data_IF_559652112204
#
_entry.id   IF_559652112204
#
_cell.length_a   1.000
_cell.length_b   1.000
_cell.length_c   1.000
_cell.angle_alpha   90.00
_cell.angle_beta   90.00
_cell.angle_gamma   90.00
#
_symmetry.space_group_name_H-M   'P 1'
#
loop_
_entity.id
_entity.type
_entity.pdbx_description
1 polymer ?
#
# COMPACT_ATOMS: atom_id res chain seq x y z
N UNK A 1 -3.17 -14.58 9.32
CA UNK A 1 -3.10 -14.69 7.80
C UNK A 1 -2.03 -15.76 7.52
N UNK A 2 -0.62 -15.25 7.86
CA UNK A 2 0.56 -15.54 6.89
C UNK A 2 0.48 -17.00 7.43
N UNK A 3 0.50 -17.21 8.99
CA UNK A 3 0.87 -18.95 10.04
C UNK A 3 -0.30 -19.89 9.30
N UNK A 4 -1.69 -19.02 8.88
CA UNK A 4 -2.88 -19.97 8.26
C UNK A 4 -2.56 -20.77 7.30
N UNK A 5 -1.88 -19.47 6.43
CA UNK A 5 -1.91 -20.46 5.01
C UNK A 5 -0.59 -21.02 5.09
N UNK A 6 0.11 -20.91 5.76
CA UNK A 6 1.60 -21.93 6.13
C UNK A 6 1.36 -23.03 6.76
N UNK A 7 0.25 -22.95 7.64
CA UNK A 7 -0.24 -24.33 8.50
C UNK A 7 -1.31 -25.46 7.33
N UNK A 8 -1.37 -24.61 6.47
CA UNK A 8 -2.36 -25.73 5.28
C UNK A 8 -1.31 -25.55 4.21
N UNK A 9 -0.06 -25.67 3.81
CA UNK A 9 0.88 -25.90 3.33
C UNK A 9 1.29 -24.95 1.84
N UNK A 10 0.62 -23.88 2.31
CA UNK A 10 1.77 -22.72 1.53
C UNK A 10 3.00 -22.57 1.62
N UNK A 11 3.86 -22.26 0.38
CA UNK A 11 5.22 -21.59 1.06
C UNK A 11 4.92 -20.04 1.13
N UNK A 12 5.10 -19.31 2.48
CA UNK A 12 4.57 -18.00 2.72
C UNK A 12 6.04 -17.31 2.53
N UNK A 13 6.39 -16.38 1.93
CA UNK A 13 7.27 -15.01 1.90
C UNK A 13 6.96 -13.96 2.47
N UNK A 14 7.14 -12.99 3.42
CA UNK A 14 6.81 -11.80 4.11
C UNK A 14 7.85 -10.88 3.84
N UNK A 15 7.39 -9.70 2.84
CA UNK A 15 8.57 -8.69 2.47
C UNK A 15 7.74 -8.01 3.54
N UNK A 16 8.88 -7.38 4.55
CA UNK A 16 8.65 -6.48 5.90
C UNK A 16 9.96 -5.66 5.97
N UNK A 17 10.28 -4.60 6.92
CA UNK A 17 11.35 -4.14 7.14
C UNK A 17 12.35 -5.25 8.34
N UNK A 18 13.60 -4.48 8.20
CA UNK A 18 13.77 -5.19 8.97
C UNK A 18 13.77 -5.47 10.50
N UNK A 19 13.18 -4.84 11.72
CA UNK A 19 12.73 -4.84 12.40
C UNK A 19 11.69 -6.24 12.68
N UNK A 20 11.09 -6.32 11.22
CA UNK A 20 10.10 -7.25 11.46
C UNK A 20 10.39 -8.91 11.36
N UNK A 21 12.08 -8.99 11.08
CA UNK A 21 12.68 -10.11 10.71
C UNK A 21 12.73 -11.43 11.45
N UNK A 22 12.53 -11.23 13.03
CA UNK A 22 12.51 -12.19 14.37
C UNK A 22 11.35 -12.60 14.25
N UNK A 23 10.30 -11.98 14.22
CA UNK A 23 8.87 -12.23 14.39
C UNK A 23 8.35 -13.33 13.30
N UNK A 24 8.74 -12.74 12.11
CA UNK A 24 8.49 -13.59 10.37
C UNK A 24 8.84 -14.85 10.99
N UNK A 25 10.58 -14.87 11.04
CA UNK A 25 11.42 -16.47 11.14
C UNK A 25 10.85 -17.40 12.50
N UNK A 26 10.51 -16.76 13.45
CA UNK A 26 9.75 -17.39 14.86
C UNK A 26 8.55 -17.96 14.31
N UNK A 27 7.63 -17.16 13.21
CA UNK A 27 6.40 -17.91 12.92
C UNK A 27 6.87 -18.92 11.64
N UNK A 28 7.63 -19.32 11.54
CA UNK A 28 8.14 -20.25 10.59
C UNK A 28 8.19 -20.26 8.90
N UNK A 29 7.61 -18.22 9.05
CA UNK A 29 7.94 -18.05 7.11
C UNK A 29 9.25 -17.16 7.01
N UNK A 30 8.80 -17.31 5.53
CA UNK A 30 10.31 -16.85 4.93
C UNK A 30 10.03 -15.09 4.84
N UNK A 31 11.41 -14.58 5.26
CA UNK A 31 11.34 -12.86 5.56
C UNK A 31 12.24 -12.62 4.36
N UNK A 32 11.61 -11.66 3.69
CA UNK A 32 12.18 -10.85 2.43
C UNK A 32 12.54 -9.57 3.09
N UNK A 33 13.60 -9.07 2.83
CA UNK A 33 14.31 -7.33 3.60
C UNK A 33 13.68 -6.42 2.43
N UNK A 34 12.89 -5.29 2.85
CA UNK A 34 12.18 -4.30 2.15
C UNK A 34 12.64 -2.77 2.74
N UNK A 35 13.65 -2.08 1.28
CA UNK A 35 14.25 -1.21 1.99
C UNK A 35 13.10 0.41 2.16
N UNK A 36 13.89 0.78 3.32
CA UNK A 36 13.07 1.86 3.77
C UNK A 36 13.42 2.37 5.40
N UNK A 37 12.95 3.48 5.82
CA UNK A 37 12.51 3.80 7.65
C UNK A 37 11.55 3.76 7.69
N UNK A 38 10.76 3.10 8.04
CA UNK A 38 9.30 3.04 8.44
C UNK A 38 9.43 3.45 9.68
N UNK A 39 10.08 3.18 10.58
CA UNK A 39 10.20 4.32 11.95
C UNK A 39 10.10 5.83 11.92
N UNK A 40 10.99 5.93 11.02
CA UNK A 40 11.22 7.70 10.63
C UNK A 40 9.63 8.32 10.20
N UNK A 41 9.58 7.49 9.21
CA UNK A 41 8.38 7.82 8.19
C UNK A 41 7.18 8.23 9.19
N UNK A 42 6.98 6.94 10.17
CA UNK A 42 5.67 6.76 11.10
C UNK A 42 5.90 7.81 12.09
N UNK A 43 6.76 8.11 12.54
CA UNK A 43 7.41 9.35 13.65
C UNK A 43 7.20 10.53 12.89
N UNK A 44 7.13 10.76 11.80
CA UNK A 44 6.78 11.89 11.25
C UNK A 44 5.12 12.14 11.22
N UNK A 45 4.84 10.67 10.71
CA UNK A 45 3.07 11.21 10.07
C UNK A 45 2.27 10.87 11.59
N UNK A 46 2.64 10.36 12.32
CA UNK A 46 1.69 10.10 13.87
C UNK A 46 2.21 11.39 14.13
N UNK A 47 3.00 12.80 14.07
CA UNK A 47 2.63 13.75 14.67
C UNK A 47 1.44 14.81 15.08
N UNK A 48 1.09 15.06 16.12
CA UNK A 48 -0.09 15.49 16.96
C UNK A 48 -0.41 16.37 15.82
N UNK A 49 0.17 17.08 15.08
CA UNK A 49 0.08 18.13 14.24
C UNK A 49 0.37 18.03 12.89
N UNK A 50 0.22 16.53 12.60
CA UNK A 50 0.61 16.36 11.04
C UNK A 50 -1.10 15.95 10.81
N UNK A 51 -2.10 16.67 10.48
CA UNK A 51 -3.26 17.15 9.97
C UNK A 51 -3.67 17.44 8.75
N UNK A 52 -4.64 17.09 7.63
CA UNK A 52 -5.22 17.97 6.71
C UNK A 52 -3.58 18.11 5.54
N UNK A 53 -3.47 18.85 4.93
CA UNK A 53 -2.35 19.04 4.02
C UNK A 53 -0.66 19.18 4.38
N UNK A 54 -0.36 19.16 5.81
CA UNK A 54 0.59 18.72 6.17
C UNK A 54 0.99 17.46 6.37
N UNK A 55 -0.42 16.33 6.73
CA UNK A 55 -0.05 15.21 6.94
C UNK A 55 0.14 14.66 5.20
N UNK A 56 -0.36 14.84 4.10
CA UNK A 56 -0.75 14.42 2.81
C UNK A 56 1.21 15.15 2.18
N UNK A 57 1.70 16.28 2.92
CA UNK A 57 2.96 16.68 2.45
C UNK A 57 4.11 15.86 2.88
N UNK A 58 3.74 15.71 4.37
CA UNK A 58 4.93 14.56 4.93
C UNK A 58 4.72 12.88 4.31
N UNK A 59 3.31 12.26 4.27
CA UNK A 59 3.42 11.44 3.33
C UNK A 59 3.51 11.10 2.27
N UNK A 60 3.96 11.85 1.36
CA UNK A 60 4.04 11.89 0.15
C UNK A 60 5.31 12.31 -0.24
N UNK A 61 6.59 13.14 0.98
CA UNK A 61 7.41 12.98 1.05
C UNK A 61 8.19 11.35 1.23
N UNK A 62 7.49 11.06 2.33
CA UNK A 62 8.33 9.88 2.84
C UNK A 62 7.60 8.67 1.78
N UNK A 63 6.82 8.85 0.75
CA UNK A 63 6.79 7.74 -0.36
C UNK A 63 7.25 7.62 -1.31
N UNK A 64 7.93 9.51 -1.58
CA UNK A 64 8.56 9.75 -2.68
C UNK A 64 10.44 8.86 -2.30
N UNK A 65 10.89 9.16 -0.83
CA UNK A 65 12.10 8.58 -0.78
C UNK A 65 12.02 7.44 -0.68
N UNK A 66 11.11 6.40 -0.81
CA UNK A 66 10.92 5.14 -0.68
C UNK A 66 10.68 4.27 -1.81
N UNK A 67 9.57 5.17 -2.57
CA UNK A 67 8.90 4.06 -3.45
C UNK A 67 9.88 3.44 -4.34
N UNK A 68 11.11 4.29 -4.96
CA UNK A 68 11.89 3.57 -6.02
C UNK A 68 12.36 2.36 -5.72
N UNK A 69 12.91 2.03 -4.41
CA UNK A 69 13.76 0.75 -3.77
C UNK A 69 12.89 0.08 -3.55
N UNK A 70 11.50 0.44 -3.27
CA UNK A 70 10.52 -0.39 -2.52
C UNK A 70 9.71 -1.40 -3.65
N UNK A 71 9.24 -0.25 -5.03
CA UNK A 71 9.23 -1.10 -5.76
C UNK A 71 10.06 -2.61 -6.64
N UNK A 72 11.20 -1.94 -6.40
CA UNK A 72 12.51 -2.82 -6.93
C UNK A 72 12.38 -4.45 -6.07
N UNK A 73 12.46 -3.71 -4.69
CA UNK A 73 12.84 -4.98 -3.74
C UNK A 73 11.48 -5.86 -3.83
N UNK A 74 9.96 -5.41 -3.88
CA UNK A 74 8.92 -5.50 -4.20
C UNK A 74 8.73 -6.73 -5.22
N UNK A 75 9.09 -6.17 -6.66
CA UNK A 75 9.37 -7.05 -7.59
C UNK A 75 10.22 -8.46 -7.67
N UNK A 76 11.48 -8.22 -7.06
CA UNK A 76 12.32 -9.21 -6.58
C UNK A 76 11.92 -10.55 -5.82
N UNK A 77 10.96 -9.57 -4.91
CA UNK A 77 10.44 -10.54 -3.87
C UNK A 77 8.67 -11.47 -4.17
N UNK A 78 8.24 -10.87 -5.43
CA UNK A 78 7.27 -11.57 -6.13
C UNK A 78 8.05 -12.59 -7.02
N UNK A 79 9.40 -12.63 -7.10
CA UNK A 79 9.74 -13.85 -8.16
C UNK A 79 9.24 -14.84 -8.27
N UNK A 80 8.41 -15.90 -9.16
CA UNK A 80 8.26 -16.83 -8.88
C UNK A 80 6.97 -17.20 -7.97
N UNK A 81 6.33 -16.07 -7.07
CA UNK A 81 5.13 -15.99 -6.54
C UNK A 81 4.30 -16.47 -7.32
N UNK A 82 3.05 -17.41 -6.75
CA UNK A 82 1.48 -17.59 -7.92
C UNK A 82 0.52 -16.55 -7.27
N UNK A 83 1.08 -15.86 -5.76
CA UNK A 83 -0.26 -14.64 -5.95
C UNK A 83 1.05 -13.88 -4.75
N UNK A 84 0.00 -12.74 -4.64
CA UNK A 84 0.48 -11.48 -3.86
C UNK A 84 -0.72 -11.17 -3.19
N UNK A 85 -0.21 -11.07 -1.64
CA UNK A 85 -0.96 -10.63 -0.51
C UNK A 85 -0.93 -9.25 -0.13
N UNK A 86 -1.42 -8.19 -0.24
CA UNK A 86 -0.94 -6.96 0.00
C UNK A 86 -2.00 -6.16 0.96
N UNK A 87 -1.36 -5.15 2.11
CA UNK A 87 -2.34 -4.61 3.13
C UNK A 87 -2.63 -2.86 2.79
N UNK A 88 -1.37 -2.46 2.59
CA UNK A 88 -1.54 -0.98 2.38
C UNK A 88 -1.33 -0.72 0.74
N UNK A 89 -1.16 0.50 0.02
CA UNK A 89 -0.34 0.69 -1.41
C UNK A 89 -0.66 0.03 -2.46
N UNK A 90 -2.19 -0.48 -2.23
CA UNK A 90 -2.59 -1.70 -3.64
C UNK A 90 -1.94 -1.26 -5.00
N UNK A 91 -1.74 0.06 -5.42
CA UNK A 91 -1.41 0.44 -6.48
C UNK A 91 -0.33 -0.24 -6.80
N UNK A 92 1.06 -0.13 -6.07
CA UNK A 92 2.17 -0.63 -6.40
C UNK A 92 1.98 -2.25 -6.27
N UNK A 93 1.18 -2.77 -5.73
CA UNK A 93 1.03 -4.19 -5.41
C UNK A 93 0.32 -4.97 -6.84
N UNK A 94 -0.56 -3.76 -7.57
CA UNK A 94 -0.96 -5.01 -8.50
C UNK A 94 -0.60 -4.30 -9.69
N UNK A 95 0.26 -3.45 -9.53
CA UNK A 95 1.20 -3.33 -11.27
C UNK A 95 2.42 -4.30 -10.77
N UNK A 96 2.78 -4.76 -9.75
CA UNK A 96 3.43 -5.82 -9.53
C UNK A 96 3.23 -7.11 -10.54
N UNK A 97 1.88 -7.23 -9.42
CA UNK A 97 1.07 -8.47 -10.07
C UNK A 97 0.71 -8.47 -11.32
N UNK A 98 0.07 -7.59 -12.27
CA UNK A 98 0.16 -7.01 -13.62
C UNK A 98 1.39 -7.53 -13.95
N UNK A 99 2.74 -7.76 -13.67
CA UNK A 99 3.72 -7.59 -14.71
C UNK A 99 3.91 -9.41 -14.50
N UNK A 100 4.20 -10.49 -13.29
CA UNK A 100 3.83 -11.16 -13.21
C UNK A 100 2.92 -12.18 -13.84
N UNK A 101 1.38 -11.70 -14.06
CA UNK A 101 0.36 -11.84 -14.57
C UNK A 101 -0.11 -13.01 -13.36
N UNK A 102 -0.10 -12.51 -12.19
CA UNK A 102 -0.56 -13.49 -10.83
C UNK A 102 -1.69 -12.48 -9.99
N UNK A 103 -2.66 -13.23 -9.29
CA UNK A 103 -3.43 -12.36 -8.43
C UNK A 103 -3.10 -11.66 -7.37
N UNK A 104 -3.89 -10.81 -7.19
CA UNK A 104 -3.47 -9.51 -5.97
C UNK A 104 -4.77 -9.47 -4.70
N UNK A 105 -4.21 -9.95 -4.21
CA UNK A 105 -5.56 -10.18 -3.11
C UNK A 105 -5.02 -8.83 -2.45
N UNK A 106 -5.78 -7.40 -2.11
CA UNK A 106 -6.15 -6.63 -0.76
C UNK A 106 -6.61 -7.17 0.66
N UNK A 107 -5.68 -6.95 1.23
CA UNK A 107 -6.22 -6.99 2.75
C UNK A 107 -6.69 -5.82 3.64
N UNK A 108 -7.34 -5.04 4.31
CA UNK A 108 -7.88 -3.74 4.82
C UNK A 108 -7.64 -3.98 6.28
N UNK A 109 -7.15 -3.11 6.97
CA UNK A 109 -7.29 -3.17 8.79
C UNK A 109 -8.17 -2.53 9.18
N UNK A 110 -8.84 -1.12 8.21
CA UNK A 110 -10.32 -0.62 8.36
C UNK A 110 -10.84 -0.19 7.09
N UNK A 111 -11.92 0.12 7.15
CA UNK A 111 -12.84 0.22 6.12
C UNK A 111 -12.49 1.19 4.91
N UNK A 112 -11.58 1.00 3.75
CA UNK A 112 -10.87 1.73 2.67
C UNK A 112 -12.51 2.33 2.04
N UNK A 113 -13.20 1.06 1.57
CA UNK A 113 -14.28 1.41 0.69
C UNK A 113 -15.52 2.25 1.12
N UNK A 114 -16.17 3.11 0.18
CA UNK A 114 -17.00 4.04 0.31
C UNK A 114 -17.47 4.27 1.18
N UNK A 115 -18.02 4.03 2.52
CA UNK A 115 -19.27 4.03 3.37
C UNK A 115 -19.73 4.91 3.85
N UNK A 116 -21.02 5.29 4.54
CA UNK A 116 -21.99 5.51 4.67
C UNK A 116 -22.28 6.62 6.46
N UNK A 117 -21.45 5.67 6.98
CA UNK A 117 -21.43 5.71 8.26
C UNK A 117 -20.29 6.53 9.16
N UNK A 118 -19.18 6.54 8.01
CA UNK A 118 -18.26 7.32 8.95
C UNK A 118 -17.47 7.80 7.39
N UNK A 119 -16.68 8.99 7.67
CA UNK A 119 -15.64 9.18 6.33
C UNK A 119 -14.55 8.41 6.50
N UNK A 120 -14.05 8.78 5.33
CA UNK A 120 -12.24 8.06 5.12
C UNK A 120 -11.17 8.50 6.51
N UNK A 121 -10.22 7.69 7.28
CA UNK A 121 -9.90 8.61 8.71
C UNK A 121 -9.17 9.79 8.35
N UNK A 122 -8.84 9.92 7.07
CA UNK A 122 -7.64 11.38 6.95
C UNK A 122 -8.57 12.77 6.70
N UNK A 123 -10.38 12.17 6.67
CA UNK A 123 -10.91 13.30 6.21
C UNK A 123 -10.89 14.90 7.21
N UNK A 124 -10.77 15.91 7.25
CA UNK A 124 -10.87 16.84 7.86
C UNK A 124 -12.08 16.81 8.83
N UNK A 125 -13.32 16.63 8.08
CA UNK A 125 -14.22 16.80 8.50
C UNK A 125 -15.50 15.77 8.61
N UNK A 126 -15.58 15.08 10.37
CA UNK A 126 -16.03 14.14 10.48
C UNK A 126 -17.98 13.86 10.69
N UNK A 127 -18.12 15.19 10.94
CA UNK A 127 -19.63 15.31 11.32
C UNK A 127 -21.15 16.05 10.10
N UNK A 128 -20.29 16.09 8.73
CA UNK A 128 -21.09 16.43 7.30
C UNK A 128 -22.15 15.78 6.73
N UNK A 129 -21.91 14.34 7.24
CA UNK A 129 -23.18 13.34 7.31
C UNK A 129 -22.90 12.28 5.75
N UNK A 130 -23.76 11.64 5.91
CA UNK A 130 -23.66 10.13 4.61
C UNK A 130 -22.98 10.70 3.05
N UNK A 131 -23.82 12.02 2.74
CA UNK A 131 -22.93 12.22 1.33
C UNK A 131 -21.60 12.50 1.36
N UNK A 132 -21.37 13.17 2.47
CA UNK A 132 -19.80 13.31 3.04
C UNK A 132 -18.57 12.70 3.25
N UNK A 133 -19.12 11.50 3.96
CA UNK A 133 -18.47 10.13 3.71
C UNK A 133 -18.24 9.65 2.66
N UNK A 134 -19.18 8.75 1.82
CA UNK A 134 -18.95 8.93 0.69
C UNK A 134 -17.86 9.27 -0.54
N UNK A 135 -18.20 10.63 -0.08
CA UNK A 135 -17.36 11.63 -0.95
C UNK A 135 -15.84 11.81 -0.69
N UNK A 136 -15.72 11.76 0.79
CA UNK A 136 -14.32 11.40 1.37
C UNK A 136 -13.82 10.55 0.76
N UNK A 137 -14.13 8.93 0.62
CA UNK A 137 -13.07 8.31 0.19
C UNK A 137 -13.11 8.54 -1.24
N UNK A 138 -13.98 8.98 -2.14
CA UNK A 138 -13.57 9.35 -3.36
C UNK A 138 -12.42 10.34 -3.90
N UNK A 139 -12.51 11.53 -2.67
CA UNK A 139 -11.40 12.56 -2.99
C UNK A 139 -9.90 12.04 -1.99
N UNK A 140 -9.86 11.18 -1.23
CA UNK A 140 -8.81 10.43 -0.58
C UNK A 140 -8.61 9.11 -2.02
N UNK A 141 -8.88 8.50 -2.61
CA UNK A 141 -8.21 7.62 -3.63
C UNK A 141 -7.85 8.50 -4.87
N UNK A 142 -8.64 9.60 -5.42
CA UNK A 142 -8.35 10.92 -6.15
C UNK A 142 -6.66 11.10 -5.65
N UNK A 143 -6.56 11.98 -3.91
CA UNK A 143 -5.34 12.09 -4.14
C UNK A 143 -4.26 11.20 -4.15
N UNK A 144 -4.53 10.12 -3.35
CA UNK A 144 -3.16 8.50 -3.47
C UNK A 144 -3.34 8.44 -4.44
N UNK A 145 -3.99 8.16 -5.67
CA UNK A 145 -4.20 7.59 -7.05
C UNK A 145 -3.20 8.59 -7.54
N UNK A 146 -3.37 9.65 -7.69
CA UNK A 146 -2.50 10.82 -7.94
C UNK A 146 -1.17 11.20 -7.96
N UNK A 147 -0.89 10.98 -6.25
CA UNK A 147 -0.04 10.47 -5.24
C UNK A 147 1.11 9.70 -6.07
N UNK A 148 0.51 8.83 -6.49
CA UNK A 148 1.15 7.19 -6.67
C UNK A 148 1.43 7.00 -8.19
N UNK A 149 0.37 7.85 -8.93
CA UNK A 149 0.99 7.95 -10.42
C UNK A 149 1.89 8.40 -11.10
N UNK A 150 2.68 9.50 -10.04
CA UNK A 150 4.41 9.95 -10.45
C UNK A 150 5.20 8.91 -10.08
N UNK A 151 4.97 8.52 -9.16
CA UNK A 151 6.01 7.29 -8.78
C UNK A 151 5.85 5.90 -10.05
N UNK A 152 4.96 5.36 -10.09
CA UNK A 152 4.57 4.30 -10.52
C UNK A 152 4.74 4.80 -12.17
N UNK A 153 4.39 5.64 -13.19
CA UNK A 153 4.24 5.80 -13.88
C UNK A 153 5.75 6.25 -14.74
N UNK A 154 7.01 6.43 -14.40
CA UNK A 154 8.05 6.49 -14.22
C UNK A 154 9.13 4.63 -14.39
N UNK A 155 8.35 3.95 -13.42
CA UNK A 155 8.57 2.57 -12.97
C UNK A 155 7.80 2.06 -13.79
N UNK A 156 6.63 2.18 -14.45
CA UNK A 156 5.97 1.09 -15.09
C UNK A 156 6.54 0.63 -16.79
N UNK A 157 7.35 2.20 -17.45
CA UNK A 157 7.78 2.88 -17.98
C UNK A 157 9.18 1.44 -18.48
N UNK A 158 9.61 2.04 -16.90
CA UNK A 158 11.23 1.14 -17.26
C UNK A 158 11.03 0.06 -17.19
N UNK A 159 9.98 -0.29 -16.92
CA UNK A 159 9.10 -2.07 -16.79
C UNK A 159 8.71 -2.54 -18.12
N UNK A 160 8.36 -1.68 -19.01
CA UNK A 160 7.66 -1.84 -20.22
C UNK A 160 6.18 -2.58 -20.02
N UNK A 161 6.06 -1.55 -19.18
CA UNK A 161 4.18 -1.89 -19.00
C UNK A 161 3.59 -0.93 -19.24
N UNK A 162 2.09 -1.03 -19.91
CA UNK A 162 1.05 -0.44 -20.57
C UNK A 162 0.67 1.48 -19.21
N UNK A 163 0.83 1.94 -19.59
CA UNK A 163 0.60 3.67 -18.76
C UNK A 163 -1.00 2.94 -18.21
N UNK A 164 -0.75 3.45 -16.53
CA UNK A 164 -1.86 2.88 -15.86
C UNK A 164 -2.57 4.58 -15.88
N UNK A 165 -4.16 4.87 -15.94
CA UNK A 165 -4.81 6.02 -15.73
C UNK A 165 -5.24 6.08 -14.06
N UNK A 166 -5.12 7.12 -13.74
CA UNK A 166 -5.67 7.28 -12.22
C UNK A 166 -7.15 7.36 -12.73
N UNK A 167 -7.79 6.19 -11.13
CA UNK A 167 -8.97 6.22 -11.66
C UNK A 167 -9.63 6.54 -10.10
N UNK A 168 -11.12 7.19 -9.95
CA UNK A 168 -11.21 7.58 -8.78
C UNK A 168 -12.16 6.16 -8.12
N UNK A 169 -11.81 4.94 -8.60
CA UNK A 169 -12.17 3.99 -7.32
C UNK A 169 -10.96 2.95 -8.17
N UNK A 170 -10.76 2.11 -6.74
CA UNK A 170 -9.62 1.25 -6.75
C UNK A 170 -10.68 -0.14 -7.59
N UNK A 171 -9.40 -0.64 -8.61
CA UNK A 171 -9.84 -1.41 -9.62
C UNK A 171 -9.30 -2.85 -8.78
N UNK A 172 -10.41 -3.47 -8.17
CA UNK A 172 -10.01 -4.93 -7.55
C UNK A 172 -10.94 -5.96 -8.16
#
# INVERSE_FOLDING_TARGET
LGRELHERGHEVTIAAFAPFQGMIEEAGMSFYPISGDVVDMMGRLLQPDAVGVRYLKEFEKGIRDIAPMLLDDLLHCAEGAEAIVCTFFGTMFYSIAEKYDIPCIQTQYFPMDPCKDMPISSAPFRKLGKWWNVLSYRIGYLLISALEHRYLSDWRKENEMAKRRVRLRPDY
#
